data_IF_465471530952
#
_entry.id   IF_465471530952
#
_cell.length_a   1.000
_cell.length_b   1.000
_cell.length_c   1.000
_cell.angle_alpha   90.00
_cell.angle_beta   90.00
_cell.angle_gamma   90.00
#
_symmetry.space_group_name_H-M   'P 1'
#
loop_
_entity.id
_entity.type
_entity.pdbx_description
1 polymer ?
#
# COMPACT_ATOMS: atom_id res chain seq x y z
N UNK A 1 -41.13 38.50 4.88
CA UNK A 1 -39.24 38.77 3.98
C UNK A 1 -38.46 39.63 3.83
N UNK A 2 -38.52 39.86 5.38
CA UNK A 2 -37.68 41.39 4.89
C UNK A 2 -36.68 41.54 5.90
N UNK A 3 -36.56 40.68 7.01
CA UNK A 3 -35.00 39.66 8.27
C UNK A 3 -33.83 39.51 7.22
N UNK A 4 -33.71 38.53 5.99
CA UNK A 4 -32.83 38.52 5.82
C UNK A 4 -31.50 39.27 4.69
N UNK A 5 -32.63 39.91 4.48
CA UNK A 5 -32.17 42.05 3.57
C UNK A 5 -31.24 42.76 4.37
N UNK A 6 -31.49 43.15 5.74
CA UNK A 6 -31.17 43.66 6.95
C UNK A 6 -30.27 42.95 7.69
N UNK A 7 -29.95 41.91 7.68
CA UNK A 7 -29.28 40.98 9.18
C UNK A 7 -28.80 39.94 8.58
N UNK A 8 -28.36 39.66 7.38
CA UNK A 8 -27.72 38.60 6.88
C UNK A 8 -26.55 38.17 7.34
N UNK A 9 -25.62 38.76 7.56
CA UNK A 9 -24.45 38.66 8.37
C UNK A 9 -24.40 38.74 10.14
N UNK A 10 -25.75 38.83 10.82
CA UNK A 10 -25.71 38.36 12.20
C UNK A 10 -27.29 37.80 12.43
N UNK A 11 -27.91 37.12 11.04
CA UNK A 11 -28.91 36.05 11.50
C UNK A 11 -27.87 34.76 11.66
N UNK A 12 -27.88 34.19 12.72
CA UNK A 12 -27.19 32.66 13.25
C UNK A 12 -28.40 31.61 12.97
N UNK A 13 -28.34 31.02 12.13
CA UNK A 13 -29.48 29.49 12.46
C UNK A 13 -28.64 28.69 12.90
N UNK A 14 -29.51 28.21 13.51
CA UNK A 14 -28.70 27.13 14.93
C UNK A 14 -29.71 25.96 13.99
N UNK A 15 -28.80 25.08 14.23
CA UNK A 15 -29.03 23.39 13.46
C UNK A 15 -30.36 23.09 14.49
N UNK A 16 -30.91 22.41 14.02
CA UNK A 16 -31.70 21.19 15.08
C UNK A 16 -30.52 19.49 15.41
N UNK A 17 -29.78 20.00 14.10
CA UNK A 17 -29.15 17.97 14.21
C UNK A 17 -27.42 18.69 14.33
N UNK A 18 -27.31 18.71 15.09
CA UNK A 18 -25.86 19.08 15.54
C UNK A 18 -24.62 18.24 15.08
N UNK A 19 -25.10 17.17 14.22
CA UNK A 19 -24.31 15.72 14.32
C UNK A 19 -24.78 15.26 12.91
N UNK A 20 -24.09 15.35 11.76
CA UNK A 20 -24.47 14.46 10.25
C UNK A 20 -23.01 13.53 9.59
N UNK A 21 -23.36 12.81 9.41
CA UNK A 21 -22.77 11.68 9.09
C UNK A 21 -22.12 12.41 7.42
N UNK A 22 -21.39 12.45 6.85
CA UNK A 22 -20.27 12.78 5.70
C UNK A 22 -21.29 12.22 4.61
N UNK A 23 -21.49 10.87 4.37
CA UNK A 23 -22.20 10.41 3.89
C UNK A 23 -23.78 11.07 3.80
N UNK A 24 -24.10 11.74 4.11
CA UNK A 24 -25.67 12.16 3.96
C UNK A 24 -25.25 13.38 2.93
N UNK A 25 -23.89 14.08 2.66
CA UNK A 25 -24.22 15.02 2.05
C UNK A 25 -22.55 14.85 0.95
N UNK A 26 -21.91 13.81 1.29
CA UNK A 26 -20.42 13.91 0.30
C UNK A 26 -20.15 12.58 -0.28
N UNK A 27 -20.22 12.55 -1.48
CA UNK A 27 -20.15 11.39 -2.36
C UNK A 27 -18.28 11.41 -2.73
N UNK A 28 -17.48 10.47 -2.77
CA UNK A 28 -16.56 10.02 -3.01
C UNK A 28 -16.49 9.02 -3.30
N UNK A 29 -15.15 8.93 -5.29
CA UNK A 29 -15.76 7.67 -6.03
C UNK A 29 -14.27 7.57 -6.11
N UNK A 30 -13.42 6.63 -5.14
CA UNK A 30 -11.91 6.10 -5.90
C UNK A 30 -11.45 5.38 -7.17
N UNK A 31 -10.78 5.84 -7.42
CA UNK A 31 -10.26 5.25 -9.13
C UNK A 31 -8.71 4.47 -8.38
N UNK A 32 -8.67 3.07 -9.06
CA UNK A 32 -7.81 2.77 -8.84
C UNK A 32 -6.97 2.41 -10.15
N UNK A 33 -5.11 2.43 -9.86
CA UNK A 33 -4.59 2.11 -11.26
C UNK A 33 -5.06 0.45 -12.37
N UNK A 34 -5.55 0.92 -13.46
CA UNK A 34 -5.71 0.23 -14.34
C UNK A 34 -4.87 -1.20 -14.28
N UNK A 35 -3.58 -1.02 -13.58
CA UNK A 35 -2.72 -2.58 -13.22
C UNK A 35 -3.65 -3.37 -12.34
N UNK A 36 -4.20 -2.71 -11.39
CA UNK A 36 -4.84 -3.84 -10.28
C UNK A 36 -6.23 -4.31 -10.81
N UNK A 37 -6.56 -4.37 -11.88
CA UNK A 37 -7.76 -5.13 -12.84
C UNK A 37 -7.06 -5.54 -14.08
N UNK A 38 -5.73 -5.66 -13.91
CA UNK A 38 -5.28 -6.36 -15.53
C UNK A 38 -5.20 -8.01 -15.31
N UNK A 39 -4.69 -8.34 -15.94
CA UNK A 39 -4.09 -10.28 -16.33
C UNK A 39 -2.90 -10.40 -15.19
N UNK A 40 -2.38 -8.69 -15.28
CA UNK A 40 -0.88 -9.32 -14.39
C UNK A 40 -1.10 -9.03 -12.92
N UNK A 41 -2.31 -9.20 -12.25
CA UNK A 41 -2.43 -9.55 -11.18
C UNK A 41 -3.81 -10.88 -10.63
N UNK A 42 -3.80 -11.38 -11.64
CA UNK A 42 -4.77 -12.47 -11.98
C UNK A 42 -4.24 -13.58 -11.52
N UNK A 43 -5.11 -14.44 -10.96
CA UNK A 43 -4.14 -16.23 -10.67
C UNK A 43 -3.59 -16.78 -11.68
N UNK A 44 -4.36 -17.12 -12.93
CA UNK A 44 -4.46 -17.75 -14.44
C UNK A 44 -3.02 -17.25 -14.47
N UNK A 45 -2.46 -15.63 -14.42
CA UNK A 45 -1.41 -15.16 -15.27
C UNK A 45 -0.14 -15.72 -14.15
N UNK A 46 -0.34 -15.86 -12.63
CA UNK A 46 0.65 -16.41 -11.58
C UNK A 46 0.50 -17.96 -11.79
N UNK A 47 -0.43 -18.46 -12.18
CA UNK A 47 -0.53 -19.94 -12.44
C UNK A 47 0.51 -20.16 -13.96
N UNK A 48 0.12 -19.87 -14.51
CA UNK A 48 0.98 -19.75 -16.19
C UNK A 48 2.36 -19.47 -16.01
N UNK A 49 2.60 -18.62 -15.17
CA UNK A 49 4.08 -18.54 -14.83
C UNK A 49 5.03 -19.21 -14.20
N UNK A 50 4.12 -20.62 -12.79
CA UNK A 50 4.60 -20.99 -12.31
C UNK A 50 4.80 -22.70 -12.94
N UNK A 51 3.17 -22.75 -13.38
CA UNK A 51 3.25 -24.46 -14.05
C UNK A 51 3.22 -24.98 -15.83
N UNK A 52 2.97 -24.19 -16.46
CA UNK A 52 3.23 -24.32 -18.01
C UNK A 52 4.34 -23.87 -18.21
N UNK A 53 4.83 -22.86 -18.62
CA UNK A 53 5.63 -22.09 -18.69
C UNK A 53 7.49 -22.55 -18.00
N UNK A 54 7.02 -23.19 -16.95
CA UNK A 54 8.65 -23.70 -16.23
C UNK A 54 9.68 -22.71 -16.18
N UNK A 55 9.09 -21.60 -16.20
CA UNK A 55 10.90 -20.44 -16.45
C UNK A 55 11.39 -20.38 -14.75
N UNK A 56 10.40 -20.30 -13.98
CA UNK A 56 11.57 -20.41 -12.13
C UNK A 56 13.01 -21.28 -12.78
N UNK A 57 12.82 -23.18 -13.56
CA UNK A 57 13.36 -23.80 -13.37
C UNK A 57 14.19 -23.44 -14.97
N UNK A 58 13.81 -23.09 -15.65
CA UNK A 58 14.42 -23.21 -17.29
C UNK A 58 15.57 -21.74 -17.16
N UNK A 59 15.40 -20.57 -16.05
CA UNK A 59 16.27 -19.52 -16.59
C UNK A 59 17.33 -19.38 -15.28
N UNK A 60 18.16 -18.79 -15.85
CA UNK A 60 19.05 -18.53 -14.79
C UNK A 60 18.30 -17.55 -13.27
N UNK A 61 18.86 -17.45 -12.34
CA UNK A 61 18.57 -17.00 -11.34
C UNK A 61 18.43 -15.32 -11.28
N UNK A 62 19.83 -15.02 -12.34
CA UNK A 62 19.72 -13.16 -13.00
C UNK A 62 18.85 -13.29 -13.96
N UNK A 63 17.88 -13.50 -14.06
CA UNK A 63 16.69 -13.72 -15.28
C UNK A 63 15.32 -13.17 -14.81
N UNK A 64 14.78 -12.27 -14.93
CA UNK A 64 13.70 -11.83 -14.25
C UNK A 64 12.21 -12.46 -14.07
N UNK A 65 12.19 -13.77 -15.71
CA UNK A 65 11.58 -15.30 -15.12
C UNK A 65 11.58 -16.08 -14.29
N UNK A 66 12.70 -15.91 -13.40
CA UNK A 66 12.94 -17.00 -12.53
C UNK A 66 12.64 -16.12 -11.33
N UNK A 67 12.33 -14.74 -11.03
CA UNK A 67 11.73 -14.70 -10.06
C UNK A 67 10.39 -14.21 -9.90
N UNK A 68 10.26 -13.78 -11.32
CA UNK A 68 8.52 -13.29 -11.87
C UNK A 68 7.15 -13.50 -11.30
N UNK A 69 7.19 -14.84 -10.75
CA UNK A 69 6.12 -15.43 -10.20
C UNK A 69 5.76 -14.48 -8.79
N UNK A 70 7.28 -14.58 -8.04
CA UNK A 70 7.02 -13.57 -6.41
C UNK A 70 7.02 -12.25 -6.40
N UNK A 71 7.34 -11.14 -7.89
CA UNK A 71 6.94 -10.04 -8.30
C UNK A 71 5.41 -10.06 -8.68
N UNK A 72 4.69 -10.61 -9.49
CA UNK A 72 3.26 -10.60 -9.78
C UNK A 72 2.73 -10.98 -8.34
N UNK A 73 2.87 -11.60 -7.59
CA UNK A 73 2.23 -12.11 -6.14
C UNK A 73 2.47 -10.56 -5.08
N UNK A 74 3.34 -9.90 -5.73
CA UNK A 74 3.48 -8.88 -4.78
C UNK A 74 2.93 -8.04 -4.84
N UNK A 75 3.11 -8.03 -6.60
CA UNK A 75 1.96 -6.63 -7.39
C UNK A 75 -0.06 -6.89 -6.94
N UNK A 76 0.17 -8.53 -6.74
CA UNK A 76 -0.94 -8.62 -6.75
C UNK A 76 -1.67 -7.80 -5.15
N UNK A 77 -0.64 -8.67 -3.39
CA UNK A 77 -0.96 -8.08 -2.65
C UNK A 77 -0.96 -6.68 -2.61
N UNK A 78 -0.03 -6.06 -3.19
CA UNK A 78 -0.16 -4.16 -3.51
C UNK A 78 -1.27 -3.76 -3.62
N UNK A 79 -2.04 -4.43 -4.86
CA UNK A 79 -2.77 -4.16 -5.61
C UNK A 79 -4.41 -4.05 -4.33
N UNK A 80 -4.28 -5.17 -3.92
CA UNK A 80 -5.22 -5.85 -3.34
C UNK A 80 -5.33 -4.54 -1.30
N UNK A 81 -4.42 -4.43 -0.88
CA UNK A 81 -3.69 -3.90 0.03
C UNK A 81 -3.94 -2.29 -0.13
N UNK A 82 -3.97 -2.08 -1.32
CA UNK A 82 -3.62 -0.55 -1.42
C UNK A 82 -5.62 -0.24 -1.73
N UNK A 83 -6.45 -1.33 -2.22
CA UNK A 83 -8.08 -1.07 -2.42
C UNK A 83 -8.39 -1.06 -1.03
N UNK A 84 -8.22 -2.01 -0.23
CA UNK A 84 -8.82 -2.36 1.17
C UNK A 84 -8.46 -0.72 2.25
N UNK A 85 -7.20 -0.43 2.54
CA UNK A 85 -6.82 0.62 2.46
C UNK A 85 -7.37 1.80 2.23
N UNK A 86 -7.28 1.97 0.77
CA UNK A 86 -8.23 3.39 0.71
C UNK A 86 -10.47 3.44 1.11
N UNK A 87 -10.54 1.61 1.19
CA UNK A 87 -11.88 1.69 1.05
C UNK A 87 -12.20 1.62 2.58
N UNK A 88 -11.30 0.88 3.34
CA UNK A 88 -11.62 1.32 5.23
C UNK A 88 -11.63 3.00 5.35
N UNK A 89 -10.18 3.12 4.76
CA UNK A 89 -10.36 4.79 5.62
C UNK A 89 -11.64 5.65 4.82
N UNK A 90 -11.84 5.32 3.46
CA UNK A 90 -12.91 5.89 3.04
C UNK A 90 -14.72 5.41 3.89
N UNK A 91 -14.40 4.29 4.32
CA UNK A 91 -15.78 4.17 5.18
C UNK A 91 -15.38 5.13 6.20
N UNK A 92 -14.56 5.11 6.83
CA UNK A 92 -13.80 5.71 8.24
C UNK A 92 -14.79 7.29 8.27
N UNK A 93 -14.23 7.76 7.07
CA UNK A 93 -14.40 9.23 6.56
C UNK A 93 -16.01 9.55 6.34
N UNK A 94 -16.52 8.30 5.63
CA UNK A 94 -17.94 8.48 5.00
C UNK A 94 -19.02 8.43 6.65
N UNK A 95 -18.54 7.60 7.59
CA UNK A 95 -19.13 7.38 8.26
C UNK A 95 -18.94 8.28 9.98
N UNK A 96 -17.84 9.18 9.43
CA UNK A 96 -17.48 10.04 10.58
C UNK A 96 -18.94 11.42 10.77
N UNK A 97 -18.77 11.58 11.59
CA UNK A 97 -19.89 12.80 12.33
C UNK A 97 -19.34 14.10 11.77
N UNK A 98 -19.66 15.25 10.59
CA UNK A 98 -20.04 16.46 10.67
C UNK A 98 -20.12 17.27 11.95
N UNK A 99 -19.63 17.74 12.85
CA UNK A 99 -20.41 18.53 14.05
C UNK A 99 -20.69 19.98 14.16
N UNK A 100 -21.54 20.30 13.83
CA UNK A 100 -21.74 22.12 14.05
C UNK A 100 -22.98 22.70 14.87
N UNK A 101 -22.62 23.91 15.97
CA UNK A 101 -24.37 24.31 16.34
C UNK A 101 -24.79 25.07 15.24
N UNK A 102 -24.38 25.96 14.16
CA UNK A 102 -24.84 26.59 13.33
C UNK A 102 -24.84 26.04 12.03
N UNK A 103 -25.96 27.02 10.66
CA UNK A 103 -26.02 26.38 9.94
C UNK A 103 -24.97 27.46 8.90
N UNK A 104 -23.47 26.56 8.64
CA UNK A 104 -22.62 27.45 7.43
C UNK A 104 -22.99 28.25 5.98
N UNK A 105 -22.09 28.98 5.84
CA UNK A 105 -22.21 29.39 4.37
C UNK A 105 -21.52 28.06 3.11
N UNK A 106 -22.20 28.07 2.47
CA UNK A 106 -21.79 26.80 1.25
C UNK A 106 -20.05 27.36 1.66
N UNK A 107 -19.22 27.94 0.89
CA UNK A 107 -17.98 28.16 1.14
C UNK A 107 -17.32 28.05 2.57
N UNK A 108 -18.00 27.94 3.27
CA UNK A 108 -17.31 27.26 4.97
C UNK A 108 -17.35 26.03 4.28
N UNK A 109 -18.73 25.20 4.15
CA UNK A 109 -18.26 23.82 3.64
C UNK A 109 -17.76 23.27 3.09
N UNK A 110 -17.20 23.78 1.97
CA UNK A 110 -16.95 23.44 0.77
C UNK A 110 -15.19 23.44 1.14
N UNK A 111 -14.66 24.45 2.61
CA UNK A 111 -13.36 24.70 2.97
C UNK A 111 -12.83 23.47 3.56
N UNK A 112 -14.36 22.88 4.88
CA UNK A 112 -13.90 22.11 5.09
C UNK A 112 -13.83 20.76 4.66
N UNK A 113 -14.76 20.61 3.48
CA UNK A 113 -14.89 19.32 2.73
C UNK A 113 -13.10 19.28 1.90
N UNK A 114 -12.70 19.96 1.51
CA UNK A 114 -11.52 20.54 0.90
C UNK A 114 -10.46 20.28 1.99
N UNK A 115 -10.16 20.58 3.04
CA UNK A 115 -9.85 20.13 4.64
C UNK A 115 -9.48 18.83 4.71
N UNK A 116 -10.55 18.29 4.36
CA UNK A 116 -10.99 17.07 4.86
C UNK A 116 -10.54 15.52 3.80
N UNK A 117 -10.87 16.20 2.67
CA UNK A 117 -10.04 15.49 1.21
C UNK A 117 -8.80 15.54 1.31
N UNK A 118 -8.20 16.63 1.58
CA UNK A 118 -6.73 16.83 1.90
C UNK A 118 -5.95 16.15 2.50
N UNK A 119 -6.74 15.68 4.28
CA UNK A 119 -6.20 14.95 5.18
C UNK A 119 -6.17 13.65 4.65
N UNK A 120 -7.51 13.02 3.96
CA UNK A 120 -7.51 12.09 3.95
C UNK A 120 -6.54 11.55 2.47
N UNK A 121 -6.11 12.20 1.47
CA UNK A 121 -5.24 12.06 0.55
C UNK A 121 -3.27 12.13 0.95
N UNK A 122 -3.58 12.97 2.13
CA UNK A 122 -2.19 12.46 2.97
C UNK A 122 -2.05 11.83 3.78
N UNK A 123 -2.92 10.98 4.46
CA UNK A 123 -2.81 10.37 5.69
C UNK A 123 -3.41 8.79 4.94
N UNK A 124 -3.51 8.41 3.25
CA UNK A 124 -4.05 7.26 3.73
C UNK A 124 -2.78 6.40 2.86
N UNK A 125 -2.09 7.25 2.00
CA UNK A 125 -1.15 6.54 1.02
C UNK A 125 0.18 5.74 2.36
N UNK A 126 0.29 7.35 3.41
CA UNK A 126 1.22 7.17 4.43
C UNK A 126 0.67 5.73 5.32
N UNK A 127 -0.17 5.37 5.33
CA UNK A 127 -0.74 4.11 5.97
C UNK A 127 -0.67 2.80 5.57
N UNK A 128 -0.16 2.79 4.12
CA UNK A 128 -0.03 1.46 3.39
C UNK A 128 1.69 1.56 3.60
N UNK A 129 2.48 3.01 3.28
CA UNK A 129 3.97 3.02 3.23
C UNK A 129 4.31 2.29 4.43
N UNK A 130 3.75 3.01 5.76
CA UNK A 130 4.27 2.62 7.34
C UNK A 130 4.30 0.88 7.52
N UNK A 131 2.93 0.19 6.56
CA UNK A 131 2.78 -1.33 6.76
C UNK A 131 4.01 -1.81 5.75
N UNK A 132 4.51 -1.39 4.74
CA UNK A 132 5.04 -1.60 3.54
C UNK A 132 6.66 -1.66 4.40
N UNK A 133 6.84 -0.61 5.19
CA UNK A 133 7.80 -0.40 5.66
C UNK A 133 8.47 -1.28 6.75
N UNK A 134 6.96 -1.74 7.72
CA UNK A 134 7.18 -2.59 8.92
C UNK A 134 7.58 -3.82 8.31
N UNK A 135 6.97 -4.33 7.33
CA UNK A 135 7.17 -5.64 6.48
C UNK A 135 8.70 -6.05 6.23
N UNK A 136 9.12 -5.02 5.86
CA UNK A 136 10.71 -5.00 4.99
C UNK A 136 11.66 -4.68 6.91
N UNK A 137 11.18 -3.93 7.03
CA UNK A 137 12.49 -4.11 8.48
C UNK A 137 12.18 -5.33 9.24
N UNK A 138 10.80 -5.81 9.48
CA UNK A 138 10.88 -7.09 10.26
C UNK A 138 11.51 -8.14 8.79
N UNK A 139 11.49 -8.32 7.66
CA UNK A 139 12.29 -9.00 7.00
C UNK A 139 14.18 -9.14 7.28
N UNK A 140 14.47 -7.91 7.20
CA UNK A 140 15.63 -7.48 6.93
C UNK A 140 16.27 -7.50 8.73
N UNK A 141 15.84 -6.92 10.09
CA UNK A 141 16.29 -7.18 10.89
C UNK A 141 16.35 -8.81 11.28
N UNK A 142 15.05 -9.34 11.27
CA UNK A 142 15.16 -10.99 11.42
C UNK A 142 15.74 -11.49 10.20
N UNK A 143 16.82 -11.57 9.63
CA UNK A 143 17.06 -11.85 8.13
C UNK A 143 16.36 -13.29 7.68
N UNK A 144 15.26 -12.71 7.34
CA UNK A 144 14.34 -13.73 6.95
C UNK A 144 14.18 -14.16 5.32
N UNK A 145 14.54 -15.45 4.83
CA UNK A 145 15.04 -15.55 3.38
C UNK A 145 13.47 -15.82 3.05
N UNK A 146 13.65 -14.94 2.10
CA UNK A 146 12.52 -14.89 0.99
C UNK A 146 12.07 -15.91 0.40
N UNK A 147 11.28 -16.91 -0.30
CA UNK A 147 10.82 -17.66 -1.01
C UNK A 147 11.91 -17.57 -2.32
N UNK A 148 12.11 -16.55 -2.77
CA UNK A 148 13.35 -16.61 -3.98
C UNK A 148 15.26 -16.04 -3.38
N UNK A 149 14.91 -16.08 -2.51
CA UNK A 149 16.19 -15.69 -1.74
C UNK A 149 17.26 -14.96 -2.16
N UNK A 150 16.48 -13.65 -2.58
CA UNK A 150 16.56 -12.46 -3.50
C UNK A 150 17.03 -11.40 -1.96
N UNK A 151 17.01 -11.73 -1.07
CA UNK A 151 17.67 -10.67 0.01
C UNK A 151 18.44 -11.43 0.79
N UNK A 152 18.27 -12.48 1.57
CA UNK A 152 19.30 -13.29 2.42
C UNK A 152 19.43 -14.95 2.18
N UNK A 153 20.75 -15.55 1.64
CA UNK A 153 20.95 -16.81 1.22
C UNK A 153 20.96 -17.78 2.77
N UNK A 154 20.59 -18.89 2.85
CA UNK A 154 21.43 -20.25 3.73
C UNK A 154 22.76 -20.03 3.26
N UNK A 155 23.58 -20.40 4.12
CA UNK A 155 24.86 -20.62 3.99
C UNK A 155 24.98 -22.13 4.29
N UNK A 156 24.25 -23.51 3.14
CA UNK A 156 24.81 -24.46 3.36
C UNK A 156 25.81 -25.14 3.05
N UNK A 157 26.84 -25.53 4.18
CA UNK A 157 27.74 -26.51 3.67
C UNK A 157 26.95 -27.55 2.98
N UNK A 158 27.44 -28.52 2.21
CA UNK A 158 26.90 -29.93 1.47
C UNK A 158 27.11 -30.66 2.25
N UNK A 159 26.88 -30.78 3.38
CA UNK A 159 26.15 -31.82 4.47
C UNK A 159 25.61 -31.28 5.73
N UNK A 160 24.22 -30.95 5.81
CA UNK A 160 23.25 -30.94 6.97
C UNK A 160 23.59 -31.83 7.84
N UNK A 161 24.15 -32.08 8.83
CA UNK A 161 24.00 -32.97 9.84
C UNK A 161 23.16 -32.53 11.40
N UNK A 162 22.60 -33.55 12.12
CA UNK A 162 21.58 -32.76 13.11
C UNK A 162 22.40 -32.57 14.29
N UNK A 163 21.81 -30.89 14.63
CA UNK A 163 22.51 -30.46 15.60
C UNK A 163 23.27 -29.21 14.91
N UNK A 164 23.49 -28.79 13.33
CA UNK A 164 24.41 -27.72 13.43
C UNK A 164 23.40 -26.77 13.18
N UNK A 165 24.55 -25.52 13.23
CA UNK A 165 23.48 -23.62 13.13
C UNK A 165 23.20 -23.59 11.54
N UNK A 166 21.92 -22.92 11.01
CA UNK A 166 21.86 -22.59 9.76
C UNK A 166 22.48 -21.16 10.12
N UNK A 167 23.01 -20.79 8.91
CA UNK A 167 23.26 -18.91 8.87
C UNK A 167 22.63 -18.67 7.44
N UNK A 168 22.56 -17.22 7.67
CA UNK A 168 21.92 -16.60 6.85
C UNK A 168 22.89 -15.59 6.71
N UNK A 169 23.39 -15.49 5.21
CA UNK A 169 24.12 -14.64 4.35
C UNK A 169 23.78 -13.65 3.58
N UNK A 170 23.61 -12.20 3.49
CA UNK A 170 23.02 -11.31 3.36
C UNK A 170 23.19 -11.06 1.41
N UNK A 171 22.25 -10.98 0.94
CA UNK A 171 22.79 -11.04 -0.75
C UNK A 171 23.40 -9.40 -0.76
N UNK A 172 24.50 -9.79 -1.74
CA UNK A 172 25.00 -8.17 -2.06
C UNK A 172 25.04 -7.96 -3.93
N UNK A 173 23.71 -6.62 -4.32
CA UNK A 173 23.84 -6.50 -5.71
C UNK A 173 24.52 -5.10 -5.91
N UNK A 174 26.22 -5.30 -6.62
CA UNK A 174 26.87 -3.80 -6.29
C UNK A 174 27.03 -3.74 -5.47
N UNK A 175 26.48 -2.03 -5.11
CA UNK A 175 26.66 -1.09 -4.27
C UNK A 175 25.79 -1.84 -3.25
N UNK A 176 24.76 -2.19 -3.00
CA UNK A 176 23.34 -2.63 -2.54
C UNK A 176 23.48 -3.64 -1.59
N UNK A 177 23.21 -3.98 -0.27
CA UNK A 177 23.70 -4.74 0.60
C UNK A 177 22.30 -5.31 1.87
N UNK A 178 22.12 -6.25 1.66
CA UNK A 178 20.56 -6.13 2.23
C UNK A 178 20.58 -6.44 3.89
N UNK A 179 22.21 -6.84 4.38
CA UNK A 179 22.25 -6.93 5.67
C UNK A 179 22.56 -5.15 6.27
N UNK A 180 23.21 -4.70 5.41
CA UNK A 180 22.90 -3.21 6.40
C UNK A 180 21.64 -2.00 5.89
N UNK A 181 21.05 -2.66 4.41
CA UNK A 181 19.77 -1.61 4.52
C UNK A 181 18.64 -2.48 3.59
N UNK A 182 17.38 -2.53 4.03
CA UNK A 182 16.72 -3.23 3.93
C UNK A 182 15.86 -2.04 3.08
N UNK A 183 15.61 -1.09 2.36
CA UNK A 183 15.17 -0.36 1.94
C UNK A 183 16.38 -0.25 0.02
N UNK A 184 17.32 -0.86 0.21
CA UNK A 184 18.46 -0.68 -0.54
C UNK A 184 17.63 -1.65 -2.01
N UNK A 185 17.47 -0.69 -3.15
CA UNK A 185 17.29 -1.41 -4.73
C UNK A 185 18.44 -1.30 -5.98
N UNK A 186 18.48 -2.10 -6.31
CA UNK A 186 19.49 -1.46 -7.23
C UNK A 186 19.12 -2.54 -8.96
N UNK A 187 18.97 -2.33 -9.98
CA UNK A 187 19.07 -2.43 -11.21
C UNK A 187 20.20 -3.63 -11.66
N UNK A 188 19.88 -4.74 -11.68
CA UNK A 188 20.97 -6.15 -11.77
C UNK A 188 20.46 -6.62 -12.87
N UNK A 189 21.36 -6.77 -14.52
CA UNK A 189 20.87 -7.86 -15.22
C UNK A 189 19.71 -7.55 -15.82
N UNK A 190 19.09 -6.43 -15.58
CA UNK A 190 17.58 -6.20 -16.09
C UNK A 190 16.58 -6.37 -15.34
N UNK A 191 16.84 -6.65 -13.76
CA UNK A 191 16.50 -7.15 -12.76
C UNK A 191 16.58 -5.85 -11.50
N UNK A 192 14.67 -5.18 -11.57
CA UNK A 192 15.15 -4.78 -10.11
C UNK A 192 15.05 -5.74 -8.86
N UNK A 193 16.60 -5.61 -8.45
CA UNK A 193 16.67 -6.60 -7.23
C UNK A 193 16.95 -5.60 -6.04
N UNK A 194 16.46 -6.10 -5.00
CA UNK A 194 16.45 -4.89 -3.66
C UNK A 194 16.10 -6.06 -2.45
N UNK A 195 16.46 -5.26 -1.71
CA UNK A 195 16.14 -5.98 -0.10
C UNK A 195 14.50 -5.54 0.22
#
# INVERSE_FOLDING_TARGET
QTLSLNYSQSLQCFCSDISLPYKSFLTIKPRFHDLCSSQFVSQDWINYLYGEGNLVYRYSFTDFRASAVGQFQLLTSLCETSQDTINDSLVQLLTSDYNDRQLLSEQRLDQLIQTQINQFQLTTPNSLLNILNLIRETIGANMIVSAWSVNWLIATESIIHSGWTAHTIPIVYGKCNCGLSWTCTQSSQGMMAGC
#
